data_IF_703667817972
#
_entry.id   IF_703667817972
#
_cell.length_a   1.000
_cell.length_b   1.000
_cell.length_c   1.000
_cell.angle_alpha   90.00
_cell.angle_beta   90.00
_cell.angle_gamma   90.00
#
_symmetry.space_group_name_H-M   'P 1'
#
loop_
_entity.id
_entity.type
_entity.pdbx_description
1 polymer ?
#
# COMPACT_ATOMS: atom_id res chain seq x y z
N UNK A 1 2.43 -1.58 -13.19
CA UNK A 1 4.13 -2.37 -12.93
C UNK A 1 4.00 -3.82 -12.86
N UNK A 2 3.46 -3.91 -12.18
CA UNK A 2 3.67 -5.95 -11.42
C UNK A 2 2.94 -6.20 -12.53
N UNK A 3 2.24 -6.34 -13.32
CA UNK A 3 1.42 -7.25 -14.63
C UNK A 3 2.13 -6.18 -16.12
N UNK A 4 2.25 -5.65 -16.32
CA UNK A 4 2.64 -4.72 -17.51
C UNK A 4 4.03 -4.33 -18.09
N UNK A 5 5.03 -4.78 -17.23
CA UNK A 5 6.40 -4.67 -17.24
C UNK A 5 6.53 -3.00 -17.47
N UNK A 6 5.25 -1.95 -17.19
CA UNK A 6 6.06 -1.01 -16.59
C UNK A 6 6.75 -0.65 -14.84
N UNK A 7 7.86 -0.40 -15.15
CA UNK A 7 8.62 0.02 -14.09
C UNK A 7 8.53 0.90 -13.10
N UNK A 8 8.72 1.38 -11.88
CA UNK A 8 8.77 2.27 -10.58
C UNK A 8 9.89 2.59 -11.10
N UNK A 9 9.94 4.27 -10.50
CA UNK A 9 11.29 4.68 -10.72
C UNK A 9 12.73 4.36 -10.45
N UNK A 10 13.36 3.97 -10.97
CA UNK A 10 15.03 3.40 -10.23
C UNK A 10 15.04 2.02 -9.88
N UNK A 11 14.11 1.06 -10.61
CA UNK A 11 14.01 -0.41 -10.37
C UNK A 11 14.59 -0.74 -11.71
N UNK A 12 15.02 -2.03 -11.15
CA UNK A 12 15.40 -3.02 -12.47
C UNK A 12 14.05 -3.47 -13.47
N UNK A 13 14.34 -3.95 -14.08
CA UNK A 13 13.98 -4.43 -15.36
C UNK A 13 13.13 -5.83 -14.22
N UNK A 14 11.62 -6.21 -14.42
CA UNK A 14 11.70 -7.92 -13.65
C UNK A 14 10.27 -8.35 -14.99
N UNK A 15 9.93 -9.67 -14.65
CA UNK A 15 9.19 -10.03 -15.91
C UNK A 15 7.83 -9.93 -14.86
N UNK A 16 6.50 -9.55 -15.51
CA UNK A 16 5.07 -9.56 -15.00
C UNK A 16 4.97 -11.29 -14.22
N UNK A 17 4.56 -10.37 -13.23
CA UNK A 17 3.77 -11.85 -12.04
C UNK A 17 2.32 -11.69 -12.18
N UNK A 18 1.64 -12.72 -11.46
CA UNK A 18 0.01 -12.62 -10.88
C UNK A 18 0.14 -11.93 -9.49
N UNK A 19 -0.91 -11.09 -9.73
CA UNK A 19 -0.63 -10.34 -7.72
C UNK A 19 -2.25 -10.79 -7.82
N UNK A 20 -2.77 -10.74 -6.48
CA UNK A 20 -4.27 -11.04 -5.55
C UNK A 20 -4.60 -9.27 -5.27
N UNK A 21 -5.41 -9.18 -5.76
CA UNK A 21 -6.54 -7.64 -5.31
C UNK A 21 -7.17 -8.03 -4.09
N UNK A 22 -7.59 -7.76 -3.36
CA UNK A 22 -8.64 -7.54 -2.27
C UNK A 22 -9.16 -6.46 -1.80
N UNK A 23 -10.56 -6.00 -1.94
CA UNK A 23 -10.99 -4.97 -1.98
C UNK A 23 -12.39 -5.43 -1.52
N UNK A 24 -12.89 -4.67 -0.07
CA UNK A 24 -14.11 -4.19 0.26
C UNK A 24 -14.73 -2.73 0.27
N UNK A 25 -14.28 -2.02 -0.19
CA UNK A 25 -14.95 -0.69 -0.59
C UNK A 25 -15.18 -0.45 -2.16
N UNK A 26 -14.66 -0.86 -2.92
CA UNK A 26 -14.50 -0.56 -4.94
C UNK A 26 -14.84 -1.93 -5.09
N UNK A 27 -16.13 -1.94 -6.20
CA UNK A 27 -17.32 -2.70 -6.70
C UNK A 27 -16.01 -3.37 -8.01
N UNK A 28 -15.77 -4.48 -7.68
CA UNK A 28 -14.85 -4.64 -9.26
C UNK A 28 -14.93 -4.69 -10.30
N UNK A 29 -16.38 -4.55 -10.43
CA UNK A 29 -16.36 -4.53 -12.10
C UNK A 29 -16.67 -2.97 -12.42
N UNK A 30 -17.04 -2.17 -11.54
CA UNK A 30 -17.45 -0.95 -12.20
C UNK A 30 -16.15 0.39 -11.97
N UNK A 31 -15.78 -0.23 -11.01
CA UNK A 31 -14.31 0.62 -10.09
C UNK A 31 -13.01 0.00 -10.28
N UNK A 32 -12.73 -0.88 -10.07
CA UNK A 32 -11.32 -1.54 -9.90
C UNK A 32 -10.76 -1.50 -10.97
N UNK A 33 -11.69 -2.64 -12.25
CA UNK A 33 -11.84 -3.34 -13.84
C UNK A 33 -11.51 -1.84 -14.79
N UNK A 34 -12.41 -0.75 -14.36
CA UNK A 34 -11.76 0.33 -15.19
C UNK A 34 -10.10 1.14 -14.88
N UNK A 35 -10.42 1.28 -13.41
CA UNK A 35 -8.94 1.59 -13.32
C UNK A 35 -7.18 0.85 -13.37
N UNK A 36 -7.49 -0.40 -13.45
CA UNK A 36 -6.65 -1.07 -14.07
C UNK A 36 -6.31 -1.24 -15.24
N UNK A 37 -7.47 -0.96 -16.19
CA UNK A 37 -7.42 -0.77 -17.99
C UNK A 37 -6.72 0.93 -18.06
N UNK A 38 -6.95 1.80 -17.26
CA UNK A 38 -6.29 2.97 -17.40
C UNK A 38 -5.07 3.03 -17.22
N UNK A 39 -4.75 2.16 -16.16
CA UNK A 39 -3.16 1.30 -15.36
C UNK A 39 -2.87 0.92 -16.66
N UNK A 40 -3.16 0.34 -18.07
CA UNK A 40 -2.97 -0.56 -18.69
C UNK A 40 -2.34 -2.18 -17.96
N UNK A 41 -2.66 -2.31 -16.93
CA UNK A 41 -2.83 -3.36 -16.35
C UNK A 41 -2.98 -4.75 -16.97
N UNK A 42 -2.33 -5.83 -17.18
CA UNK A 42 -2.29 -7.14 -17.44
C UNK A 42 -4.05 -7.71 -16.61
N UNK A 43 -5.37 -7.76 -16.95
CA UNK A 43 -6.27 -8.43 -16.03
C UNK A 43 -6.14 -9.68 -15.83
N UNK A 44 -5.25 -10.51 -16.59
CA UNK A 44 -4.91 -12.18 -16.80
C UNK A 44 -4.60 -12.32 -15.51
N UNK A 45 -3.48 -11.34 -15.32
CA UNK A 45 -2.70 -11.15 -13.56
C UNK A 45 -3.11 -10.97 -12.79
N UNK A 46 -4.90 -9.93 -12.75
CA UNK A 46 -4.91 -9.46 -11.54
C UNK A 46 -6.25 -10.42 -10.87
N UNK A 47 -6.08 -11.28 -10.07
CA UNK A 47 -6.76 -12.00 -9.20
C UNK A 47 -7.27 -11.92 -7.98
N UNK A 48 -8.77 -12.41 -7.74
CA UNK A 48 -9.26 -11.91 -6.59
C UNK A 48 -9.45 -13.04 -5.90
N UNK A 49 -9.90 -13.15 -4.66
CA UNK A 49 -10.54 -14.29 -3.85
C UNK A 49 -12.26 -14.39 -3.54
N UNK A 50 -12.77 -15.09 -4.12
CA UNK A 50 -14.20 -15.16 -3.87
C UNK A 50 -14.63 -15.00 -2.63
N UNK A 51 -15.33 -14.24 -2.52
CA UNK A 51 -15.69 -14.41 -0.87
C UNK A 51 -17.46 -13.84 -0.79
N UNK A 52 -17.71 -14.07 -1.64
CA UNK A 52 -19.19 -13.76 -2.03
C UNK A 52 -20.13 -14.33 -0.97
N UNK A 53 -20.22 -15.34 -0.36
CA UNK A 53 -20.63 -16.38 -0.24
C UNK A 53 -20.21 -16.68 1.35
N UNK A 54 -19.05 -16.25 1.26
CA UNK A 54 -18.07 -16.55 3.06
C UNK A 54 -17.16 -15.57 2.72
N UNK A 55 -17.41 -14.80 3.64
CA UNK A 55 -16.79 -13.47 3.69
C UNK A 55 -15.02 -13.36 4.14
N UNK A 56 -14.27 -13.03 3.48
CA UNK A 56 -12.44 -13.14 3.47
C UNK A 56 -12.25 -12.30 5.00
N UNK A 57 -11.20 -13.06 5.55
CA UNK A 57 -10.72 -12.45 6.78
C UNK A 57 -8.84 -12.74 6.67
N UNK A 58 -8.30 -11.67 7.29
CA UNK A 58 -6.87 -11.60 7.48
C UNK A 58 -6.10 -13.32 7.61
N UNK A 59 -7.22 -13.88 8.57
CA UNK A 59 -6.71 -15.09 9.65
C UNK A 59 -7.16 -16.53 8.13
N UNK A 60 -7.74 -16.22 7.21
CA UNK A 60 -8.59 -17.35 6.45
C UNK A 60 -7.32 -17.79 5.60
N UNK A 61 -7.39 -19.20 5.29
CA UNK A 61 -6.26 -20.27 4.62
C UNK A 61 -6.88 -19.73 3.10
N UNK A 62 -7.64 -19.53 2.76
CA UNK A 62 -7.75 -19.01 1.33
C UNK A 62 -6.67 -17.91 1.04
N UNK A 63 -6.07 -17.40 1.44
CA UNK A 63 -5.04 -16.14 1.59
C UNK A 63 -3.51 -16.75 0.66
N UNK A 64 -3.36 -17.90 1.73
CA UNK A 64 -2.16 -18.61 1.81
C UNK A 64 -2.45 -19.45 0.41
N UNK A 65 -3.58 -20.63 -0.18
CA UNK A 65 -3.80 -21.22 -1.08
C UNK A 65 -3.90 -20.55 -2.39
N UNK A 66 -4.75 -19.72 -1.85
CA UNK A 66 -4.53 -18.57 -3.37
C UNK A 66 -3.56 -18.37 -4.05
N UNK A 67 -2.49 -17.28 -3.58
CA UNK A 67 -0.82 -17.46 -3.40
C UNK A 67 -0.44 -18.93 -3.90
N UNK A 68 -0.48 -19.42 -3.01
CA UNK A 68 0.37 -21.15 -3.86
C UNK A 68 -0.29 -21.24 -5.00
N UNK A 69 -1.02 -21.42 -5.41
CA UNK A 69 -2.25 -22.12 -7.10
C UNK A 69 -1.99 -21.23 -7.72
N UNK A 70 -2.08 -20.16 -7.80
CA UNK A 70 -1.68 -19.01 -8.59
C UNK A 70 -0.18 -18.28 -8.80
N UNK A 71 0.40 -18.93 -7.91
CA UNK A 71 1.86 -18.47 -7.98
C UNK A 71 2.23 -17.26 -7.81
N UNK A 72 1.26 -15.88 -7.14
CA UNK A 72 0.87 -14.94 -7.04
C UNK A 72 2.41 -14.26 -5.86
N UNK A 73 2.97 -13.54 -6.29
CA UNK A 73 4.13 -12.03 -5.85
C UNK A 73 3.61 -11.46 -5.24
N UNK A 74 2.48 -10.80 -5.35
CA UNK A 74 2.16 -9.57 -4.80
C UNK A 74 0.15 -9.75 -4.47
N UNK A 75 -0.33 -9.71 -2.97
CA UNK A 75 -1.00 -9.71 -1.95
C UNK A 75 -1.76 -8.04 -2.49
N UNK A 76 -2.40 -7.69 -2.09
CA UNK A 76 -3.08 -6.05 -2.30
C UNK A 76 -4.47 -6.38 -1.38
N UNK A 77 -4.57 -6.00 0.14
CA UNK A 77 -5.53 -5.94 0.27
C UNK A 77 -6.31 -4.33 1.25
N UNK A 78 -7.38 -3.82 0.43
CA UNK A 78 -8.09 -2.49 0.75
C UNK A 78 -9.13 -2.49 1.16
N UNK A 79 -9.53 -1.93 2.26
CA UNK A 79 -8.78 -1.25 3.26
C UNK A 79 -8.53 -2.57 3.99
N UNK A 80 -7.80 -2.77 4.80
CA UNK A 80 -6.91 -3.92 6.03
C UNK A 80 -8.33 -3.51 7.13
N UNK A 81 -9.04 -2.72 7.45
CA UNK A 81 -9.90 -3.04 8.48
C UNK A 81 -11.46 -3.43 7.61
N UNK A 82 -11.41 -3.81 7.24
CA UNK A 82 -12.34 -4.76 6.45
C UNK A 82 -12.23 -6.50 6.64
N UNK A 83 -11.13 -6.80 6.79
CA UNK A 83 -10.71 -7.98 6.73
C UNK A 83 -10.36 -8.63 8.16
N UNK A 84 -10.46 -7.71 9.04
CA UNK A 84 -9.65 -8.14 10.46
C UNK A 84 -11.25 -8.94 10.94
N UNK A 85 -12.04 -9.15 10.50
CA UNK A 85 -12.81 -10.13 10.83
C UNK A 85 -13.78 -9.66 12.30
N UNK A 86 -15.31 -10.11 12.14
CA UNK A 86 -16.24 -9.34 12.96
C UNK A 86 -15.93 -8.68 14.89
N UNK A 87 -15.09 -10.16 15.08
CA UNK A 87 -14.88 -9.84 16.82
C UNK A 87 -12.78 -9.77 17.20
N UNK A 88 -12.41 -9.12 16.11
CA UNK A 88 -11.65 -8.00 16.46
C UNK A 88 -11.11 -7.06 16.67
N UNK A 89 -10.88 -7.03 17.89
CA UNK A 89 -10.83 -5.10 17.79
C UNK A 89 -9.32 -4.77 17.53
N UNK A 90 -8.75 -3.65 16.44
CA UNK A 90 -8.12 -3.46 15.63
C UNK A 90 -7.19 -2.68 16.73
N UNK A 91 -7.69 -1.60 18.14
CA UNK A 91 -6.96 -0.96 19.51
C UNK A 91 -6.16 -2.71 20.20
N UNK A 92 -6.57 -3.66 20.06
CA UNK A 92 -6.22 -4.50 21.08
C UNK A 92 -4.91 -5.31 20.36
N UNK A 93 -3.45 -5.02 20.89
CA UNK A 93 -2.46 -5.64 20.23
C UNK A 93 -2.42 -7.41 20.31
N UNK A 94 -3.12 -7.76 21.56
CA UNK A 94 -3.58 -9.55 21.71
C UNK A 94 -4.20 -9.96 20.46
N UNK A 95 -4.88 -9.47 20.14
CA UNK A 95 -6.13 -9.74 19.17
C UNK A 95 -5.39 -9.44 17.59
N UNK A 96 -4.80 -8.62 17.35
CA UNK A 96 -4.27 -7.87 16.08
C UNK A 96 -2.44 -8.79 15.87
N UNK A 97 -1.84 -9.02 16.82
CA UNK A 97 -0.70 -9.90 16.88
C UNK A 97 -0.80 -10.88 16.17
N UNK A 98 -1.37 -11.96 16.04
CA UNK A 98 -1.66 -13.32 15.84
C UNK A 98 -1.67 -13.24 14.39
N UNK A 99 -2.82 -12.59 13.81
CA UNK A 99 -3.17 -12.27 12.58
C UNK A 99 -1.99 -11.43 11.99
N UNK A 100 -1.23 -11.11 12.42
CA UNK A 100 -0.36 -9.83 11.46
C UNK A 100 0.84 -11.20 11.45
N UNK A 101 1.40 -11.60 12.78
CA UNK A 101 2.41 -12.82 12.21
C UNK A 101 2.22 -13.82 11.89
N UNK A 102 1.06 -14.65 11.07
CA UNK A 102 0.45 -15.62 10.48
C UNK A 102 0.87 -15.02 8.88
N UNK A 103 0.30 -13.59 9.13
CA UNK A 103 0.29 -12.98 7.25
C UNK A 103 1.83 -13.01 7.31
N UNK A 104 2.53 -12.78 7.89
CA UNK A 104 3.95 -12.65 7.98
C UNK A 104 5.04 -14.43 7.43
N UNK A 105 4.37 -14.84 8.09
CA UNK A 105 5.27 -16.44 8.00
C UNK A 105 4.62 -16.64 6.40
N UNK A 106 3.40 -16.18 5.98
CA UNK A 106 2.57 -16.89 4.69
C UNK A 106 3.58 -16.06 3.83
N UNK A 107 3.50 -14.94 4.23
CA UNK A 107 4.65 -14.13 2.87
C UNK A 107 6.01 -14.63 2.77
N UNK A 108 6.68 -15.09 4.05
CA UNK A 108 7.89 -15.60 3.84
C UNK A 108 7.85 -17.37 3.54
N UNK A 109 7.09 -17.74 3.54
CA UNK A 109 6.95 -19.10 2.92
C UNK A 109 6.57 -19.34 1.68
N UNK A 110 5.97 -18.56 0.68
CA UNK A 110 5.83 -18.32 -0.12
C UNK A 110 6.00 -17.30 -1.14
N UNK A 111 7.22 -16.63 -0.62
CA UNK A 111 7.89 -15.60 -0.98
C UNK A 111 6.91 -14.35 -2.10
N UNK A 112 6.15 -14.24 -1.07
CA UNK A 112 5.00 -12.93 -1.60
C UNK A 112 5.48 -11.41 -1.03
N UNK A 113 4.68 -11.06 -1.63
CA UNK A 113 4.84 -9.06 -0.73
C UNK A 113 3.21 -9.41 -0.36
N UNK A 114 2.66 -9.28 1.09
CA UNK A 114 1.42 -8.78 1.47
C UNK A 114 1.34 -6.89 1.58
N UNK A 115 0.52 -6.49 0.95
CA UNK A 115 0.38 -5.22 0.79
C UNK A 115 -0.82 -4.74 1.63
N UNK A 116 -1.02 -4.33 2.59
CA UNK A 116 -2.25 -3.95 3.61
C UNK A 116 -2.57 -2.25 3.68
N UNK A 117 -3.49 -1.58 2.59
CA UNK A 117 -3.71 -0.46 3.01
C UNK A 117 -4.82 -0.11 4.05
N UNK A 118 -4.67 1.03 5.05
CA UNK A 118 -5.37 1.24 5.87
C UNK A 118 -5.74 2.91 5.65
N UNK A 119 -6.45 3.30 5.69
CA UNK A 119 -6.91 4.41 6.05
C UNK A 119 -6.61 5.52 7.74
N UNK A 120 -5.71 6.69 7.33
CA UNK A 120 -5.73 7.51 8.63
C UNK A 120 -6.85 7.96 9.24
N UNK A 121 -7.25 8.03 10.57
CA UNK A 121 -8.25 8.87 10.97
C UNK A 121 -8.49 10.41 11.29
N UNK A 122 -8.61 11.06 10.45
CA UNK A 122 -8.61 12.54 10.80
C UNK A 122 -9.03 13.34 12.15
N UNK A 123 -8.51 12.23 12.99
CA UNK A 123 -8.94 12.52 14.58
C UNK A 123 -7.44 13.71 15.19
N UNK A 124 -8.32 15.01 14.76
CA UNK A 124 -7.51 16.79 15.33
C UNK A 124 -7.55 16.03 16.57
N UNK A 125 -6.13 16.54 16.64
CA UNK A 125 -5.17 17.02 17.82
C UNK A 125 -4.28 15.83 18.69
N UNK A 126 -4.35 14.54 17.81
CA UNK A 126 -3.21 13.72 18.16
C UNK A 126 -1.73 14.13 17.74
N UNK A 127 -0.56 14.16 19.06
CA UNK A 127 0.64 13.91 18.05
C UNK A 127 1.38 13.15 17.96
N UNK A 128 0.69 12.39 17.55
CA UNK A 128 1.29 10.62 16.99
C UNK A 128 0.97 10.27 15.92
N UNK A 129 1.81 10.03 15.53
CA UNK A 129 1.90 9.97 13.87
C UNK A 129 1.66 8.35 13.64
N UNK A 130 1.17 7.59 14.53
CA UNK A 130 1.06 6.38 14.73
C UNK A 130 -0.51 6.09 14.83
N UNK A 131 -1.35 6.88 15.81
CA UNK A 131 -2.49 6.71 16.17
C UNK A 131 -3.62 6.59 15.58
N UNK A 132 -3.43 7.02 14.08
CA UNK A 132 -4.45 6.85 12.86
C UNK A 132 -4.70 5.43 12.37
N UNK A 133 -3.72 4.65 12.54
CA UNK A 133 -3.65 3.25 12.15
C UNK A 133 -3.96 1.74 12.93
N UNK A 134 -5.13 2.33 14.17
CA UNK A 134 -5.59 1.75 15.36
C UNK A 134 -4.34 1.69 16.31
N UNK A 135 -4.14 0.43 16.49
CA UNK A 135 -3.24 0.13 17.55
C UNK A 135 -1.33 0.25 16.73
N UNK A 136 -0.57 0.83 17.66
CA UNK A 136 0.87 0.74 17.29
C UNK A 136 1.07 -0.46 17.24
N UNK A 137 1.03 -1.84 17.67
CA UNK A 137 0.96 -2.81 17.27
C UNK A 137 1.37 -3.44 15.58
N UNK A 138 0.42 -2.77 14.81
CA UNK A 138 0.11 -3.11 13.74
C UNK A 138 1.70 -2.64 13.02
N UNK A 139 1.77 -1.50 13.57
CA UNK A 139 3.14 -0.62 12.93
C UNK A 139 4.47 -1.57 13.73
N UNK A 140 4.35 -1.96 14.39
CA UNK A 140 5.17 -2.76 14.98
C UNK A 140 5.66 -3.96 13.71
N UNK A 141 4.57 -4.84 13.53
CA UNK A 141 5.02 -5.77 13.21
C UNK A 141 4.90 -5.72 11.80
N UNK A 142 4.88 -4.43 11.37
CA UNK A 142 5.07 -4.45 9.14
C UNK A 142 6.65 -4.24 9.12
N UNK A 143 6.88 -5.01 8.43
CA UNK A 143 8.57 -4.77 7.80
C UNK A 143 9.04 -3.44 7.46
N UNK A 144 7.86 -2.55 6.70
CA UNK A 144 7.66 -1.51 5.89
C UNK A 144 6.76 -0.95 6.36
N UNK A 145 6.79 0.22 6.58
CA UNK A 145 5.12 1.34 6.44
C UNK A 145 6.10 2.61 5.54
N UNK A 146 4.54 2.99 4.33
CA UNK A 146 5.06 3.58 3.57
C UNK A 146 3.58 5.15 3.74
N UNK A 147 3.55 6.27 3.95
CA UNK A 147 2.07 7.05 3.95
C UNK A 147 2.47 7.78 3.05
N UNK A 148 1.06 7.67 2.17
CA UNK A 148 1.05 8.51 0.86
C UNK A 148 -0.44 9.32 1.22
N UNK A 149 0.02 11.00 1.21
CA UNK A 149 -0.74 12.06 1.02
C UNK A 149 -0.82 13.14 -0.24
N UNK A 150 -1.37 14.05 -0.08
CA UNK A 150 -1.43 15.10 -0.71
C UNK A 150 -0.31 16.18 -0.13
N UNK A 151 0.41 17.00 -1.53
CA UNK A 151 1.36 17.98 -0.75
C UNK A 151 0.09 19.45 -0.75
N UNK A 152 -0.08 20.36 0.44
CA UNK A 152 -0.76 21.26 0.56
C UNK A 152 -0.44 21.86 -0.14
N UNK A 153 0.84 22.49 -0.61
CA UNK A 153 0.86 23.66 -1.46
C UNK A 153 0.66 23.46 -2.61
N UNK A 154 0.59 21.85 -3.07
CA UNK A 154 0.55 21.82 -4.56
C UNK A 154 -0.57 20.42 -4.56
N UNK A 155 -2.43 20.95 -4.73
CA UNK A 155 -2.90 19.75 -4.39
C UNK A 155 -3.21 18.29 -5.49
N UNK A 156 -2.16 18.74 -6.76
CA UNK A 156 -2.13 17.87 -7.80
C UNK A 156 -0.97 16.91 -7.74
N UNK A 157 -0.40 17.20 -6.46
CA UNK A 157 1.09 16.09 -6.53
C UNK A 157 0.61 15.72 -5.01
N UNK A 158 0.90 14.07 -5.17
CA UNK A 158 1.18 13.13 -4.28
C UNK A 158 2.11 12.83 -3.64
N UNK A 159 2.65 12.17 -2.76
CA UNK A 159 4.29 11.71 -2.42
C UNK A 159 3.40 10.43 -1.31
N UNK A 160 4.74 9.87 -1.68
CA UNK A 160 5.00 8.58 -0.59
C UNK A 160 6.31 8.55 -0.27
N UNK A 161 6.23 8.23 1.23
CA UNK A 161 7.30 8.56 2.41
C UNK A 161 7.54 7.49 2.87
N UNK A 162 8.72 6.54 3.04
CA UNK A 162 8.83 5.72 3.60
C UNK A 162 9.47 5.50 5.13
N UNK A 163 8.64 5.56 5.67
CA UNK A 163 8.24 5.80 7.38
C UNK A 163 9.17 5.15 7.96
N UNK A 164 8.81 3.18 7.87
CA UNK A 164 9.76 2.26 8.61
C UNK A 164 10.03 1.42 7.35
N UNK A 165 11.29 1.14 7.91
CA UNK A 165 11.93 0.08 6.82
C UNK A 165 13.12 -1.18 8.01
N UNK A 166 12.38 -2.65 7.80
CA UNK A 166 13.16 -3.28 8.90
C UNK A 166 14.71 -4.11 8.48
N UNK A 167 14.52 -3.52 6.85
CA UNK A 167 15.65 -4.07 6.28
C UNK A 167 16.71 -3.52 5.50
N UNK A 168 16.46 -2.16 5.59
CA UNK A 168 17.71 -1.39 4.69
C UNK A 168 16.74 0.05 5.29
N UNK A 169 18.24 0.96 5.56
CA UNK A 169 17.66 2.31 5.48
C UNK A 169 15.92 2.80 4.85
N UNK A 170 15.43 4.03 5.24
CA UNK A 170 13.94 4.07 5.02
C UNK A 170 15.00 4.86 3.31
N UNK A 171 14.11 4.46 2.34
CA UNK A 171 14.27 5.18 0.97
C UNK A 171 13.63 6.68 0.70
N UNK A 172 14.20 7.41 0.13
CA UNK A 172 13.79 8.87 -0.71
C UNK A 172 12.04 8.31 -0.75
N UNK A 173 11.51 9.89 -0.33
CA UNK A 173 10.07 9.97 -0.91
C UNK A 173 9.94 10.12 -2.20
N UNK A 174 8.83 9.45 -2.91
CA UNK A 174 8.63 9.98 -3.89
C UNK A 174 7.44 10.58 -4.40
N UNK A 175 7.33 11.67 -5.34
CA UNK A 175 6.13 11.90 -5.61
C UNK A 175 5.77 11.86 -7.16
N UNK A 176 4.27 11.90 -7.32
CA UNK A 176 3.33 11.47 -8.57
C UNK A 176 2.32 12.56 -8.48
N UNK A 177 1.77 12.38 -9.69
CA UNK A 177 0.30 13.35 -10.09
C UNK A 177 -0.67 12.20 -10.40
N UNK A 178 -1.68 12.58 -9.78
CA UNK A 178 -3.11 11.69 -10.44
C UNK A 178 -4.48 12.57 -10.65
N UNK A 179 -5.03 12.36 -11.80
CA UNK A 179 -6.15 12.80 -11.60
C UNK A 179 -6.47 13.83 -12.85
N UNK A 180 -5.14 14.03 -13.49
CA UNK A 180 -5.43 15.03 -15.13
C UNK A 180 -5.60 13.63 -15.76
N UNK A 181 -5.81 14.62 -17.09
CA UNK A 181 -6.38 13.96 -18.39
C UNK A 181 -5.27 12.06 -18.37
N UNK A 182 -4.14 13.05 -18.38
CA UNK A 182 -2.64 11.58 -18.51
C UNK A 182 -2.35 10.72 -17.28
N UNK A 183 -4.02 10.42 -16.32
CA UNK A 183 -3.65 9.34 -15.29
C UNK A 183 -2.53 9.67 -14.45
N UNK A 184 -2.12 8.28 -13.71
CA UNK A 184 -1.09 8.44 -13.01
C UNK A 184 0.08 8.49 -13.46
N UNK A 185 0.98 9.40 -13.21
CA UNK A 185 2.33 9.58 -13.59
C UNK A 185 4.09 10.12 -12.47
N UNK A 186 4.76 9.36 -12.69
CA UNK A 186 5.62 9.45 -11.88
C UNK A 186 6.16 11.25 -11.62
N UNK A 187 6.40 11.51 -10.55
CA UNK A 187 7.46 13.10 -11.21
C UNK A 187 8.74 13.16 -10.77
N UNK A 188 9.18 12.19 -9.32
CA UNK A 188 10.39 11.97 -8.95
C UNK A 188 10.82 11.65 -7.67
N UNK A 189 12.03 12.02 -7.07
CA UNK A 189 12.37 12.41 -5.77
C UNK A 189 11.62 13.75 -5.03
N UNK A 190 11.13 13.41 -3.69
CA UNK A 190 10.69 14.54 -3.16
C UNK A 190 11.13 15.00 -1.80
N UNK A 191 11.39 15.75 -1.65
CA UNK A 191 12.22 16.01 0.14
C UNK A 191 11.23 15.87 0.73
N UNK A 192 10.37 15.79 1.36
CA UNK A 192 9.37 15.76 2.76
C UNK A 192 9.65 14.47 3.61
N UNK A 193 9.45 14.76 4.84
CA UNK A 193 9.50 13.49 5.80
C UNK A 193 7.90 13.16 5.92
N UNK A 194 7.61 12.15 7.04
CA UNK A 194 6.04 11.80 7.47
C UNK A 194 5.81 12.98 8.40
N UNK A 195 6.28 13.19 9.18
CA UNK A 195 6.21 14.21 10.34
C UNK A 195 5.41 15.33 9.00
N UNK A 196 5.77 15.63 8.31
CA UNK A 196 5.62 17.51 7.90
C UNK A 196 4.42 16.81 6.52
N UNK A 197 4.38 15.83 5.91
CA UNK A 197 3.61 15.15 4.94
C UNK A 197 2.22 15.49 6.23
N UNK A 198 1.90 14.65 7.14
CA UNK A 198 0.89 14.58 8.08
C UNK A 198 0.51 15.73 8.72
N UNK A 199 1.40 16.75 8.91
CA UNK A 199 1.38 17.52 9.93
C UNK A 199 0.59 18.78 8.61
N UNK A 200 0.59 18.57 7.67
CA UNK A 200 0.34 19.23 6.13
C UNK A 200 1.30 20.63 6.15
N UNK A 201 2.48 20.31 6.72
CA UNK A 201 3.89 21.03 6.83
C UNK A 201 3.45 22.12 5.25
N UNK A 202 4.11 23.33 5.00
CA UNK A 202 4.84 24.05 3.51
C UNK A 202 6.18 23.44 3.59
N UNK A 203 6.46 22.52 2.56
CA UNK A 203 8.06 22.20 2.44
C UNK A 203 9.10 23.11 1.58
N UNK A 204 9.73 23.52 2.28
CA UNK A 204 10.87 24.47 1.94
C UNK A 204 11.75 24.35 0.29
N UNK A 205 11.02 24.57 -0.56
CA UNK A 205 11.68 24.45 -1.87
C UNK A 205 13.17 24.66 -2.33
N UNK A 206 14.18 23.33 -1.73
CA UNK A 206 15.46 23.53 -2.39
C UNK A 206 15.28 23.09 -3.98
N UNK A 207 15.50 23.61 -5.17
CA UNK A 207 15.91 22.88 -5.98
C UNK A 207 16.95 22.23 -6.16
N UNK A 208 16.91 20.93 -6.34
CA UNK A 208 17.71 20.55 -6.64
C UNK A 208 18.13 20.47 -8.14
N UNK A 209 19.27 21.32 -8.86
CA UNK A 209 19.14 21.58 -10.20
C UNK A 209 20.30 20.57 -10.72
N UNK A 210 19.76 19.69 -11.43
CA UNK A 210 20.47 18.27 -12.48
C UNK A 210 21.76 19.58 -12.82
N UNK A 211 23.18 19.16 -12.09
CA UNK A 211 23.96 19.51 -13.12
C UNK A 211 24.06 18.26 -14.25
N UNK A 212 23.98 19.03 -15.51
CA UNK A 212 24.48 18.14 -16.63
C UNK A 212 25.97 18.49 -16.54
N UNK A 213 26.49 17.44 -16.51
CA UNK A 213 27.81 17.26 -17.75
C UNK A 213 27.84 15.91 -18.30
#
# INVERSE_FOLDING_TARGET
ACTNRRFLPQMEPFEPFNMIFQTAEDGLGDTVKPRLLSAEADLERVLVIDDADNPLTLADERIENAIRENHARLVIIDPLQAFLGANVDMNRANEVRPIFRRLADVAQATNCAIVMIGHLNKAAGSQSTYRGLGSIDITAVVRSLLFIGKVKTDPTTWVIVHEKSSLAPPGQSLAFSLGDEKGFRWIGAYDIGAEDLLAGGAVSYTHLRAHET
#
